data_IF_550384390492
#
_entry.id   IF_550384390492
#
_cell.length_a   1.000
_cell.length_b   1.000
_cell.length_c   1.000
_cell.angle_alpha   90.00
_cell.angle_beta   90.00
_cell.angle_gamma   90.00
#
_symmetry.space_group_name_H-M   'P 1'
#
loop_
_entity.id
_entity.type
_entity.pdbx_description
1 polymer ?
#
# COMPACT_ATOMS: atom_id res chain seq x y z
N UNK A 1 2.94 6.89 13.68
CA UNK A 1 3.36 8.09 13.52
C UNK A 1 3.77 9.35 14.83
N UNK A 2 3.99 8.55 15.67
CA UNK A 2 3.97 8.71 17.23
C UNK A 2 5.11 8.04 17.70
N UNK A 3 5.81 7.33 17.20
CA UNK A 3 6.90 6.49 17.19
C UNK A 3 7.91 7.53 17.57
N UNK A 4 8.59 7.77 18.66
CA UNK A 4 9.68 8.58 19.31
C UNK A 4 9.76 10.17 19.74
N UNK A 5 8.10 10.65 19.84
CA UNK A 5 8.22 11.86 19.57
C UNK A 5 7.05 12.27 21.13
N UNK A 6 6.77 11.32 22.13
CA UNK A 6 6.36 11.34 23.30
C UNK A 6 6.59 10.52 24.06
N UNK A 7 7.04 10.20 25.66
CA UNK A 7 6.63 8.48 26.03
C UNK A 7 5.95 7.79 26.39
N UNK A 8 5.88 6.47 26.23
CA UNK A 8 4.78 5.82 26.04
C UNK A 8 4.20 5.63 27.46
N UNK A 9 2.99 6.53 26.70
CA UNK A 9 2.10 6.25 28.25
C UNK A 9 0.77 5.75 27.36
N UNK A 10 -0.19 5.01 28.02
CA UNK A 10 -1.27 4.56 27.98
C UNK A 10 -2.28 4.98 26.73
N UNK A 11 -2.39 6.01 27.02
CA UNK A 11 -3.21 7.06 25.85
C UNK A 11 -2.60 6.64 24.40
N UNK A 12 -0.93 7.26 24.08
CA UNK A 12 -0.77 7.61 22.94
C UNK A 12 -0.45 6.13 22.78
N UNK A 13 -0.05 5.01 23.21
CA UNK A 13 -0.18 3.70 22.54
C UNK A 13 -1.59 3.26 21.88
N UNK A 14 -2.54 3.59 22.26
CA UNK A 14 -4.35 3.61 21.81
C UNK A 14 -4.39 4.58 20.69
N UNK A 15 -3.31 5.06 20.44
CA UNK A 15 -3.61 6.31 19.40
C UNK A 15 -3.06 6.26 17.95
N UNK A 16 -1.74 5.64 18.42
CA UNK A 16 -0.85 5.29 17.96
C UNK A 16 -1.40 3.72 17.06
N UNK A 17 -1.77 2.80 17.84
CA UNK A 17 -2.14 1.58 17.14
C UNK A 17 -3.87 1.88 16.51
N UNK A 18 -4.33 2.78 16.65
CA UNK A 18 -5.89 2.97 16.02
C UNK A 18 -5.37 4.18 14.46
N UNK A 19 -3.97 5.04 14.85
CA UNK A 19 -3.64 5.53 13.36
C UNK A 19 -2.61 4.53 12.40
N UNK A 20 -2.67 3.03 12.97
CA UNK A 20 -1.50 2.19 12.47
C UNK A 20 -2.81 1.56 11.62
N UNK A 21 -4.13 1.05 12.51
CA UNK A 21 -4.89 0.48 11.73
C UNK A 21 -5.41 0.95 10.76
N UNK A 22 -5.75 2.34 10.95
CA UNK A 22 -6.47 3.38 9.75
C UNK A 22 -5.95 2.93 8.54
N UNK A 23 -4.51 3.10 8.67
CA UNK A 23 -3.40 3.50 7.74
C UNK A 23 -3.42 1.69 6.56
N UNK A 24 -3.40 0.74 7.38
CA UNK A 24 -3.38 -0.65 7.57
C UNK A 24 -4.62 -1.15 6.47
N UNK A 25 -5.90 -0.54 6.62
CA UNK A 25 -6.99 -0.87 6.60
C UNK A 25 -7.36 -0.43 5.01
N UNK A 26 -7.10 0.69 4.72
CA UNK A 26 -7.37 1.61 3.48
C UNK A 26 -6.09 1.76 2.83
N UNK A 27 -5.65 0.89 2.27
CA UNK A 27 -4.15 0.99 1.02
C UNK A 27 -4.50 1.53 -0.75
N UNK A 28 -4.09 2.70 -0.64
CA UNK A 28 -4.27 3.26 -1.81
C UNK A 28 -2.71 2.96 -3.03
N UNK A 29 -2.28 1.20 -3.52
CA UNK A 29 -1.40 1.06 -4.57
C UNK A 29 -1.42 1.89 -5.75
N UNK A 30 -0.59 2.39 -5.87
CA UNK A 30 -0.10 2.55 -6.93
C UNK A 30 0.61 1.06 -7.93
N UNK A 31 -0.12 0.73 -9.40
CA UNK A 31 0.65 -0.25 -9.70
C UNK A 31 2.00 0.22 -10.84
N UNK A 32 3.38 -0.60 -10.50
CA UNK A 32 4.24 -0.43 -11.30
C UNK A 32 4.50 -1.59 -12.17
N UNK A 33 3.86 -1.88 -12.84
CA UNK A 33 3.63 -3.13 -13.88
C UNK A 33 5.21 -2.92 -14.87
N UNK A 34 6.02 -3.56 -14.76
CA UNK A 34 7.57 -4.12 -15.33
C UNK A 34 7.50 -4.89 -16.02
N UNK A 35 6.78 -5.79 -15.87
CA UNK A 35 7.37 -7.24 -16.88
C UNK A 35 6.12 -8.79 -16.50
N UNK A 36 5.91 -9.93 -16.80
CA UNK A 36 5.07 -10.80 -16.28
C UNK A 36 4.52 -10.96 -15.10
N UNK A 37 4.95 -10.10 -14.21
CA UNK A 37 4.62 -9.66 -12.97
C UNK A 37 3.37 -9.03 -12.47
N UNK A 38 3.27 -8.33 -13.52
CA UNK A 38 1.91 -7.06 -13.70
C UNK A 38 0.50 -7.74 -14.28
N UNK A 39 0.71 -8.87 -14.77
CA UNK A 39 -0.34 -9.61 -15.08
C UNK A 39 -0.90 -10.27 -13.98
N UNK A 40 -0.05 -10.63 -13.51
CA UNK A 40 -0.67 -11.41 -11.93
C UNK A 40 -0.91 -10.16 -11.18
N UNK A 41 -0.49 -9.38 -10.82
CA UNK A 41 -0.95 -8.21 -10.18
C UNK A 41 -2.91 -7.73 -10.40
N UNK A 42 -3.00 -7.63 -11.66
CA UNK A 42 -4.60 -7.41 -12.40
C UNK A 42 -4.89 -8.62 -12.34
N UNK A 43 -4.24 -10.16 -12.43
CA UNK A 43 -5.78 -11.12 -11.87
C UNK A 43 -5.91 -11.07 -10.45
N UNK A 44 -4.62 -10.49 -9.39
CA UNK A 44 -5.21 -10.56 -7.91
C UNK A 44 -6.09 -9.01 -7.71
N UNK A 45 -6.55 -8.64 -8.65
CA UNK A 45 -7.25 -7.29 -8.78
C UNK A 45 -8.76 -7.59 -9.37
N UNK A 46 -8.50 -8.63 -9.94
CA UNK A 46 -9.92 -9.20 -11.01
C UNK A 46 -10.92 -9.78 -9.85
N UNK A 47 -12.08 -10.16 -10.24
CA UNK A 47 -13.15 -10.95 -9.48
C UNK A 47 -12.88 -12.40 -8.98
N UNK A 48 -11.73 -13.01 -9.07
CA UNK A 48 -11.61 -14.15 -8.50
C UNK A 48 -10.74 -14.23 -7.25
N UNK A 49 -9.98 -12.87 -7.27
CA UNK A 49 -9.16 -12.08 -6.31
C UNK A 49 -9.59 -11.11 -5.85
N UNK A 50 -9.89 -10.00 -5.07
CA UNK A 50 -10.67 -8.95 -5.25
C UNK A 50 -10.22 -8.30 -4.09
N UNK A 51 -8.93 -7.55 -3.92
CA UNK A 51 -8.41 -6.91 -3.30
C UNK A 51 -8.86 -5.18 -3.28
N UNK A 52 -10.25 -5.23 -3.76
CA UNK A 52 -11.02 -3.96 -3.09
C UNK A 52 -11.48 -4.61 -1.36
N UNK A 53 -11.52 -5.68 -1.05
CA UNK A 53 -12.23 -6.37 0.16
C UNK A 53 -11.25 -6.04 1.52
N UNK A 54 -9.74 -5.44 0.87
CA UNK A 54 -8.94 -5.23 2.08
C UNK A 54 -8.75 -3.43 2.40
N UNK A 55 -9.93 -2.87 1.33
CA UNK A 55 -9.82 -1.37 1.13
C UNK A 55 -8.86 -1.02 0.12
N UNK A 56 -8.15 -2.15 -0.56
CA UNK A 56 -7.59 -1.39 -2.09
C UNK A 56 -7.80 -0.86 -2.86
N UNK A 57 -7.59 0.16 -3.53
CA UNK A 57 -8.07 1.34 -4.39
C UNK A 57 -6.81 1.30 -4.88
N UNK A 58 -6.74 1.09 -6.48
CA UNK A 58 -5.25 1.31 -7.37
C UNK A 58 -5.46 2.89 -8.26
N UNK A 59 -4.69 3.62 -7.62
CA UNK A 59 -4.68 4.79 -7.96
C UNK A 59 -3.34 5.21 -8.95
N UNK A 60 -3.49 5.08 -10.33
CA UNK A 60 -2.49 5.33 -11.30
C UNK A 60 -1.61 6.58 -10.84
N UNK A 61 -1.85 7.83 -10.00
CA UNK A 61 -0.44 8.80 -9.88
C UNK A 61 -0.27 8.73 -8.51
N UNK A 62 1.47 8.80 -8.69
CA UNK A 62 2.23 9.10 -7.23
C UNK A 62 1.49 9.74 -6.62
N UNK A 63 1.11 11.18 -6.51
CA UNK A 63 1.04 12.21 -5.18
C UNK A 63 -0.16 11.61 -4.70
N UNK A 64 -1.44 10.52 -5.05
CA UNK A 64 -2.63 9.94 -4.33
C UNK A 64 -2.13 8.64 -3.82
N UNK A 65 -1.40 7.79 -4.61
CA UNK A 65 -1.22 6.45 -3.93
C UNK A 65 -0.09 6.62 -2.91
N UNK A 66 -0.33 5.93 -1.50
CA UNK A 66 0.59 5.46 -0.35
C UNK A 66 1.64 4.14 -0.39
N UNK A 67 1.50 3.72 -1.39
CA UNK A 67 2.48 2.14 -1.31
C UNK A 67 2.46 2.18 -3.15
N UNK A 68 3.31 1.90 -3.15
CA UNK A 68 4.10 1.43 -4.48
C UNK A 68 4.45 0.14 -4.58
N UNK A 69 3.61 -1.20 -5.68
CA UNK A 69 4.43 -2.05 -6.11
C UNK A 69 4.94 -1.94 -7.26
N UNK A 70 6.11 -3.17 -7.11
CA UNK A 70 6.86 -3.20 -7.93
C UNK A 70 7.08 -4.61 -8.59
N UNK A 71 5.90 -4.47 -10.01
CA UNK A 71 5.62 -5.93 -10.09
C UNK A 71 6.69 -6.58 -11.86
N UNK A 72 7.31 -6.59 -11.51
CA UNK A 72 8.36 -7.21 -12.46
C UNK A 72 9.95 -6.78 -12.53
N UNK A 73 10.50 -7.02 -13.52
CA UNK A 73 12.22 -6.88 -13.63
C UNK A 73 12.70 -5.16 -13.39
N UNK A 74 13.31 -4.45 -12.46
CA UNK A 74 13.95 -3.03 -12.74
C UNK A 74 14.85 -3.27 -13.68
N UNK A 75 14.88 -2.60 -14.24
CA UNK A 75 16.42 -2.53 -15.03
C UNK A 75 16.86 -1.09 -15.31
N UNK A 76 18.52 -0.83 -15.55
CA UNK A 76 19.09 0.28 -14.92
C UNK A 76 18.30 1.15 -16.04
N UNK A 77 18.10 1.83 -16.66
CA UNK A 77 17.36 2.52 -17.43
C UNK A 77 15.83 3.03 -16.56
N UNK A 78 15.31 2.15 -16.09
CA UNK A 78 14.21 2.88 -15.44
C UNK A 78 14.26 3.08 -13.91
N UNK A 79 15.22 3.69 -13.69
CA UNK A 79 15.73 4.68 -12.13
C UNK A 79 16.35 5.64 -12.74
#
# INVERSE_FOLDING_TARGET
MVEGKFSDNFVTSKVDSLVAWARKSALWPMTFGLACCAIEMMASGAARYDFDRFGVIFRATPRQSDVIIVAGTVTHKMG
#
